data_IF_737727042003
#
_entry.id   IF_737727042003
#
_cell.length_a   1.000
_cell.length_b   1.000
_cell.length_c   1.000
_cell.angle_alpha   90.00
_cell.angle_beta   90.00
_cell.angle_gamma   90.00
#
_symmetry.space_group_name_H-M   'P 1'
#
loop_
_entity.id
_entity.type
_entity.pdbx_description
1 polymer ?
#
# COMPACT_ATOMS: atom_id res chain seq x y z
N UNK A 1 7.92 -14.95 24.32
CA UNK A 1 6.73 -14.72 24.07
C UNK A 1 5.53 -13.68 25.49
N UNK A 2 5.09 -12.59 24.38
CA UNK A 2 5.00 -11.46 25.05
C UNK A 2 3.40 -11.36 23.55
N UNK A 3 2.30 -12.14 23.51
CA UNK A 3 0.67 -11.66 22.92
C UNK A 3 0.80 -10.39 22.54
N UNK A 4 0.60 -9.73 21.34
CA UNK A 4 0.16 -8.80 21.04
C UNK A 4 -1.18 -8.85 20.48
N UNK A 5 -1.87 -8.81 21.54
CA UNK A 5 -3.12 -9.10 21.20
C UNK A 5 -4.18 -8.14 21.97
N UNK A 6 -4.58 -7.22 21.18
CA UNK A 6 -5.27 -6.00 21.98
C UNK A 6 -5.23 -4.71 21.74
N UNK A 7 -4.85 -4.11 20.27
CA UNK A 7 -5.12 -2.76 19.85
C UNK A 7 -5.24 -2.50 17.95
N UNK A 8 -5.47 -3.66 17.52
CA UNK A 8 -5.68 -3.61 16.01
C UNK A 8 -7.50 -3.55 15.53
N UNK A 9 -8.38 -2.97 16.37
CA UNK A 9 -9.97 -2.82 15.83
C UNK A 9 -10.30 -1.19 15.85
N UNK A 10 -9.45 -0.30 16.53
CA UNK A 10 -9.60 0.84 17.25
C UNK A 10 -9.36 2.37 16.29
N UNK A 11 -8.39 1.92 15.59
CA UNK A 11 -7.65 3.16 15.09
C UNK A 11 -8.44 3.39 13.22
N UNK A 12 -8.92 2.34 12.78
CA UNK A 12 -9.87 2.84 11.39
C UNK A 12 -11.01 3.41 11.11
N UNK A 13 -11.96 3.26 12.08
CA UNK A 13 -13.13 3.76 12.52
C UNK A 13 -13.01 5.17 12.69
N UNK A 14 -11.98 5.37 13.63
CA UNK A 14 -11.25 6.84 14.22
C UNK A 14 -10.86 7.61 12.84
N UNK A 15 -10.07 6.67 12.47
CA UNK A 15 -9.32 7.15 10.91
C UNK A 15 -10.82 8.10 9.90
N UNK A 16 -11.64 6.79 9.70
CA UNK A 16 -12.80 7.32 8.39
C UNK A 16 -13.67 8.32 9.08
N UNK A 17 -14.12 8.34 10.22
CA UNK A 17 -14.64 9.15 10.76
C UNK A 17 -14.54 10.83 10.77
N UNK A 18 -12.94 10.98 10.74
CA UNK A 18 -12.17 12.28 10.78
C UNK A 18 -12.14 12.70 9.42
N UNK A 19 -12.04 11.53 8.22
CA UNK A 19 -11.45 12.15 6.94
C UNK A 19 -12.89 12.46 6.48
N UNK A 20 -14.42 11.70 6.74
CA UNK A 20 -15.57 11.86 6.43
C UNK A 20 -15.90 13.19 7.12
N UNK A 21 -15.58 14.01 7.87
CA UNK A 21 -15.43 15.21 9.10
C UNK A 21 -17.35 14.13 9.70
N UNK A 22 -17.37 15.01 10.32
CA UNK A 22 -18.72 15.23 11.33
C UNK A 22 -20.26 15.31 10.36
N UNK A 23 -20.00 15.08 9.07
CA UNK A 23 -20.65 14.94 7.91
C UNK A 23 -22.04 14.05 8.44
N UNK A 24 -23.41 14.42 9.14
CA UNK A 24 -24.38 14.12 9.36
C UNK A 24 -25.02 12.90 8.43
N UNK A 25 -24.47 12.89 7.32
CA UNK A 25 -24.47 11.41 6.46
C UNK A 25 -23.29 10.05 7.30
N UNK A 26 -22.30 10.68 8.17
CA UNK A 26 -21.84 8.70 8.12
C UNK A 26 -22.29 8.42 9.60
N UNK A 27 -23.30 9.38 10.47
CA UNK A 27 -23.78 8.50 11.67
C UNK A 27 -25.38 8.47 11.35
N UNK A 28 -26.34 9.00 10.67
CA UNK A 28 -27.34 8.78 10.00
C UNK A 28 -27.41 7.77 9.24
N UNK A 29 -28.22 6.36 9.58
CA UNK A 29 -28.38 5.44 8.78
C UNK A 29 -29.15 5.70 7.87
N UNK A 30 -30.30 6.47 8.13
CA UNK A 30 -31.48 6.84 7.16
C UNK A 30 -31.91 7.83 6.31
N UNK A 31 -29.99 8.61 5.92
CA UNK A 31 -29.79 9.39 4.85
C UNK A 31 -29.92 9.10 3.89
N UNK A 32 -30.99 9.82 2.81
CA UNK A 32 -30.58 9.55 1.67
C UNK A 32 -29.30 9.93 0.72
N UNK A 33 -28.60 10.16 0.81
CA UNK A 33 -27.34 10.70 0.75
C UNK A 33 -26.15 9.29 0.85
N UNK A 34 -26.56 8.48 2.44
CA UNK A 34 -25.71 7.36 2.92
C UNK A 34 -26.35 6.22 1.63
N UNK A 35 -27.70 6.32 1.27
CA UNK A 35 -27.93 4.99 0.38
C UNK A 35 -27.33 5.46 -1.14
N UNK A 36 -27.60 6.53 -1.54
CA UNK A 36 -26.45 6.84 -2.61
C UNK A 36 -25.50 6.57 -3.06
N UNK A 37 -24.49 6.72 -1.85
CA UNK A 37 -22.89 6.68 -2.26
C UNK A 37 -22.95 4.72 -1.65
N UNK A 38 -23.51 4.02 -1.16
CA UNK A 38 -23.06 2.70 -0.70
C UNK A 38 -24.18 1.97 -1.49
N UNK A 39 -24.70 2.26 -2.49
CA UNK A 39 -25.37 1.19 -3.60
C UNK A 39 -24.36 0.97 -4.49
N UNK A 40 -23.99 -0.03 -4.91
CA UNK A 40 -23.48 -0.40 -6.41
C UNK A 40 -22.96 0.11 -7.32
N UNK A 41 -22.34 0.36 -8.21
CA UNK A 41 -22.24 1.16 -9.42
C UNK A 41 -23.26 0.09 -10.49
N UNK A 42 -24.00 0.61 -11.43
CA UNK A 42 -24.71 -0.09 -12.04
C UNK A 42 -24.49 0.42 -13.48
N UNK A 43 -24.73 -0.16 -14.84
CA UNK A 43 -24.74 0.23 -15.95
C UNK A 43 -23.05 0.13 -16.50
N UNK A 44 -22.72 0.70 -17.27
CA UNK A 44 -21.66 0.36 -17.93
C UNK A 44 -20.41 1.32 -17.19
N UNK A 45 -19.12 1.29 -17.30
CA UNK A 45 -18.46 2.36 -16.61
C UNK A 45 -19.00 3.64 -17.04
N UNK A 46 -18.82 4.17 -18.45
CA UNK A 46 -19.11 5.25 -18.80
C UNK A 46 -20.67 5.43 -18.23
N UNK A 47 -20.96 4.94 -17.22
CA UNK A 47 -23.11 5.64 -17.16
C UNK A 47 -22.20 6.11 -15.42
N UNK A 48 -21.15 5.03 -14.77
CA UNK A 48 -20.75 5.91 -13.36
C UNK A 48 -21.04 7.27 -13.15
N UNK A 49 -21.42 7.64 -12.20
CA UNK A 49 -21.37 9.25 -11.77
C UNK A 49 -19.76 9.64 -11.09
N UNK A 50 -19.12 10.17 -11.81
CA UNK A 50 -17.68 10.52 -11.76
C UNK A 50 -17.42 11.18 -10.02
N UNK A 51 -18.00 11.97 -9.92
CA UNK A 51 -18.05 12.40 -8.70
C UNK A 51 -18.08 11.46 -7.36
N UNK A 52 -19.01 10.63 -7.38
CA UNK A 52 -18.99 9.19 -6.65
C UNK A 52 -17.64 8.41 -6.70
N UNK A 53 -17.34 8.14 -8.02
CA UNK A 53 -16.11 7.46 -8.03
C UNK A 53 -14.82 8.14 -7.48
N UNK A 54 -14.41 9.41 -8.05
CA UNK A 54 -13.54 10.34 -7.27
C UNK A 54 -13.64 10.25 -5.68
N UNK A 55 -15.27 10.71 -5.09
CA UNK A 55 -15.21 10.77 -4.12
C UNK A 55 -14.59 9.37 -2.99
N UNK A 56 -14.61 7.97 -3.54
CA UNK A 56 -14.52 6.93 -3.17
C UNK A 56 -13.02 6.57 -3.26
N UNK A 57 -12.12 6.90 -4.20
CA UNK A 57 -10.96 7.00 -4.31
C UNK A 57 -9.83 7.64 -3.39
N UNK A 58 -10.44 9.20 -3.60
CA UNK A 58 -9.58 10.06 -2.39
C UNK A 58 -10.09 9.91 -1.32
N UNK A 59 -11.14 8.79 -0.63
CA UNK A 59 -11.60 8.91 0.57
C UNK A 59 -10.63 7.83 0.93
N UNK A 60 -10.78 6.77 0.37
CA UNK A 60 -9.69 5.75 0.54
C UNK A 60 -7.81 6.00 0.72
N UNK A 61 -7.65 6.65 -0.53
CA UNK A 61 -6.25 7.09 0.07
C UNK A 61 -6.15 8.40 1.03
N UNK A 62 -6.95 9.03 2.00
CA UNK A 62 -7.03 9.61 2.63
C UNK A 62 -6.89 8.80 4.33
N UNK A 63 -8.07 8.05 3.96
CA UNK A 63 -7.80 6.99 5.08
C UNK A 63 -6.93 6.09 5.29
N UNK A 64 -6.50 5.55 4.17
CA UNK A 64 -5.36 4.77 4.19
C UNK A 64 -3.50 5.95 4.42
N UNK A 65 -3.97 7.06 4.00
CA UNK A 65 -2.47 8.25 4.45
C UNK A 65 -2.73 8.35 6.40
N UNK A 66 -3.86 8.41 7.22
CA UNK A 66 -4.26 8.96 7.82
C UNK A 66 -3.86 7.55 9.22
N UNK A 67 -3.98 6.44 8.72
CA UNK A 67 -3.31 5.19 8.96
C UNK A 67 -1.95 4.96 9.09
N UNK A 68 -1.04 5.76 7.81
CA UNK A 68 0.02 5.43 7.51
C UNK A 68 0.25 4.42 7.14
N UNK A 69 -0.38 3.35 6.57
CA UNK A 69 -0.14 2.01 5.65
C UNK A 69 0.00 2.41 4.10
N UNK A 70 1.06 2.24 3.41
CA UNK A 70 1.09 2.52 1.93
C UNK A 70 0.70 1.02 1.65
N UNK A 71 0.31 -0.11 2.10
CA UNK A 71 -0.58 -1.20 1.38
C UNK A 71 -1.57 -2.30 2.56
N UNK A 72 -2.62 -2.33 2.06
CA UNK A 72 -3.65 -3.26 3.01
C UNK A 72 -4.21 -4.71 1.95
N UNK A 73 -4.63 -5.77 3.09
CA UNK A 73 -5.63 -6.52 2.17
C UNK A 73 -6.84 -6.23 1.51
N UNK A 74 -6.93 -6.68 0.85
CA UNK A 74 -8.32 -6.59 -0.15
C UNK A 74 -9.67 -6.21 0.55
N UNK A 75 -9.77 -7.55 1.30
CA UNK A 75 -10.92 -7.50 2.10
C UNK A 75 -11.19 -6.57 3.75
N UNK A 76 -10.08 -6.41 3.77
CA UNK A 76 -10.27 -5.10 5.22
C UNK A 76 -10.83 -3.70 4.67
N UNK A 77 -9.75 -3.68 3.43
CA UNK A 77 -10.84 -1.97 2.64
C UNK A 77 -11.99 -2.72 1.99
N UNK A 78 -12.48 -3.23 1.67
CA UNK A 78 -13.67 -4.01 0.86
C UNK A 78 -14.62 -3.80 1.82
N UNK A 79 -14.46 -4.66 3.32
CA UNK A 79 -15.38 -4.81 4.09
C UNK A 79 -15.17 -4.94 5.64
N UNK A 80 -14.01 -4.11 6.00
CA UNK A 80 -13.60 -3.48 7.65
C UNK A 80 -14.08 -2.23 7.50
N UNK A 81 -13.05 -1.25 6.76
CA UNK A 81 -12.68 0.09 7.12
C UNK A 81 -13.97 1.09 6.70
N UNK A 82 -14.70 0.59 6.29
CA UNK A 82 -15.90 1.43 5.90
C UNK A 82 -17.37 0.64 6.22
N UNK A 83 -17.14 -0.46 7.04
CA UNK A 83 -18.19 -0.92 7.53
C UNK A 83 -19.10 -0.65 8.99
N UNK A 84 -20.28 0.01 8.47
CA UNK A 84 -20.51 0.32 9.38
C UNK A 84 -21.33 0.10 10.99
N UNK A 85 -21.64 0.08 12.26
CA UNK A 85 -22.41 -0.26 13.16
C UNK A 85 -23.58 -1.03 12.45
N UNK A 86 -24.16 -2.19 12.47
CA UNK A 86 -25.03 -2.95 11.82
C UNK A 86 -24.20 -3.78 10.68
N UNK A 87 -23.76 -3.88 10.11
CA UNK A 87 -22.73 -4.49 9.58
C UNK A 87 -23.08 -3.84 7.40
N UNK A 88 -23.39 -3.18 7.83
CA UNK A 88 -23.49 -2.13 5.87
C UNK A 88 -22.03 -2.10 5.76
N UNK A 89 -21.72 -2.20 4.50
CA UNK A 89 -20.62 -2.37 3.77
C UNK A 89 -21.45 -1.48 2.43
N UNK A 90 -20.67 -0.46 1.97
CA UNK A 90 -20.85 0.21 0.48
C UNK A 90 -20.21 -0.73 -0.34
N UNK A 91 -21.15 -0.87 -1.59
CA UNK A 91 -21.34 -2.49 -2.38
C UNK A 91 -20.80 -1.55 -3.71
N UNK A 92 -20.18 -0.55 -3.61
CA UNK A 92 -19.01 -0.12 -4.70
C UNK A 92 -17.63 -0.05 -5.06
N UNK A 93 -17.61 0.00 -3.51
CA UNK A 93 -15.42 -0.46 -3.15
C UNK A 93 -15.39 -1.81 -4.21
N UNK A 94 -15.51 -2.70 -4.60
CA UNK A 94 -15.12 -3.57 -5.03
C UNK A 94 -14.76 -2.86 -6.89
N UNK A 95 -15.89 -2.25 -7.32
CA UNK A 95 -15.79 -1.70 -8.41
C UNK A 95 -14.73 -0.63 -8.46
N UNK A 96 -14.54 0.49 -7.27
CA UNK A 96 -13.81 1.42 -6.82
C UNK A 96 -12.60 1.22 -7.26
N UNK A 97 -11.65 -0.40 -6.46
CA UNK A 97 -10.50 -0.56 -6.28
C UNK A 97 -10.13 -1.34 -7.88
N UNK A 98 -11.14 -1.72 -8.86
CA UNK A 98 -10.79 -2.10 -10.01
C UNK A 98 -10.18 -0.91 -10.67
N UNK A 99 -11.02 0.16 -10.96
CA UNK A 99 -10.87 1.54 -11.37
C UNK A 99 -9.79 1.69 -10.55
N UNK A 100 -9.28 1.98 -9.54
CA UNK A 100 -7.87 2.58 -9.36
C UNK A 100 -6.82 1.74 -9.39
N UNK A 101 -6.94 0.50 -9.72
CA UNK A 101 -6.18 -0.41 -10.45
C UNK A 101 -5.69 -0.25 -11.64
N UNK A 102 -6.63 -0.07 -12.53
CA UNK A 102 -7.11 0.28 -13.97
C UNK A 102 -5.82 1.14 -14.28
N UNK A 103 -6.30 2.50 -13.35
CA UNK A 103 -5.63 3.68 -13.59
C UNK A 103 -4.10 3.55 -12.90
N UNK A 104 -3.68 2.60 -12.41
CA UNK A 104 -2.46 2.23 -11.57
C UNK A 104 -2.08 3.00 -10.46
N UNK A 105 -3.34 3.60 -9.97
CA UNK A 105 -2.84 3.88 -8.34
C UNK A 105 -2.79 2.81 -7.49
N UNK A 106 -3.24 1.75 -7.63
CA UNK A 106 -3.24 0.58 -6.77
C UNK A 106 -2.60 -0.69 -7.33
N UNK A 107 -1.83 -1.69 -7.26
CA UNK A 107 -0.71 -2.25 -7.75
C UNK A 107 -1.45 -3.50 -6.75
N UNK A 108 -0.99 -4.84 -7.14
CA UNK A 108 -1.05 -6.14 -6.23
C UNK A 108 0.36 -6.80 -5.74
N UNK A 109 0.70 -6.45 -4.40
CA UNK A 109 2.12 -7.11 -3.90
C UNK A 109 2.58 -8.34 -4.70
N UNK A 110 1.33 -9.71 -4.98
CA UNK A 110 1.97 -10.67 -5.70
C UNK A 110 2.38 -10.34 -7.54
N UNK A 111 1.81 -8.99 -7.84
CA UNK A 111 2.81 -8.93 -8.95
C UNK A 111 3.75 -8.50 -9.14
N UNK A 112 4.42 -7.85 -7.74
CA UNK A 112 5.50 -6.55 -7.53
C UNK A 112 6.63 -7.91 -7.33
N UNK A 113 7.92 -7.69 -8.16
CA UNK A 113 9.19 -7.79 -7.90
C UNK A 113 9.50 -8.58 -6.33
N UNK A 114 9.74 -9.37 -6.06
CA UNK A 114 10.25 -9.91 -4.77
C UNK A 114 11.73 -9.85 -4.66
N UNK A 115 12.17 -9.14 -3.90
CA UNK A 115 13.52 -8.43 -4.17
C UNK A 115 14.69 -9.30 -3.24
N UNK A 116 13.88 -10.54 -2.75
CA UNK A 116 14.86 -11.45 -2.07
C UNK A 116 14.76 -12.50 -2.83
N UNK A 117 14.14 -12.52 -3.73
CA UNK A 117 13.95 -13.53 -4.79
C UNK A 117 15.00 -14.12 -5.94
N UNK A 118 15.56 -15.48 -6.36
CA UNK A 118 16.36 -15.73 -7.00
C UNK A 118 16.54 -14.29 -8.54
N UNK A 119 18.00 -13.97 -9.25
CA UNK A 119 17.42 -13.25 -10.53
C UNK A 119 16.89 -13.60 -11.52
N UNK A 120 16.89 -15.18 -11.84
CA UNK A 120 16.29 -15.94 -12.70
C UNK A 120 14.51 -15.35 -12.40
N UNK A 121 14.25 -15.95 -11.10
CA UNK A 121 12.67 -14.97 -10.92
C UNK A 121 12.58 -14.05 -11.17
N UNK A 122 13.19 -12.89 -10.51
CA UNK A 122 13.05 -11.32 -10.73
C UNK A 122 12.63 -11.21 -12.34
N UNK A 123 13.63 -11.34 -13.27
CA UNK A 123 13.50 -11.67 -15.02
C UNK A 123 12.34 -12.03 -15.53
N UNK A 124 11.77 -13.32 -15.03
CA UNK A 124 10.52 -13.91 -15.71
C UNK A 124 9.76 -13.45 -15.14
N UNK A 125 9.60 -12.69 -13.74
CA UNK A 125 8.17 -11.67 -13.29
C UNK A 125 8.23 -10.22 -14.16
N UNK A 126 9.57 -9.40 -14.61
CA UNK A 126 9.80 -9.04 -15.03
C UNK A 126 9.32 -8.91 -16.58
N UNK A 127 9.41 -10.16 -17.50
CA UNK A 127 8.80 -10.56 -18.47
C UNK A 127 7.34 -10.70 -18.44
N UNK A 128 7.11 -10.91 -17.38
CA UNK A 128 5.49 -11.39 -17.22
C UNK A 128 4.62 -9.89 -16.80
N UNK A 129 5.55 -9.10 -16.29
CA UNK A 129 4.30 -7.90 -16.24
C UNK A 129 4.76 -7.32 -17.60
N UNK A 130 5.21 -7.04 -18.68
CA UNK A 130 4.98 -6.75 -19.75
C UNK A 130 3.67 -7.22 -20.79
N UNK A 131 3.28 -8.39 -20.19
CA UNK A 131 1.45 -8.72 -20.08
C UNK A 131 0.67 -8.20 -19.24
N UNK A 132 -0.10 -6.98 -19.70
CA UNK A 132 -1.24 -6.59 -18.80
C UNK A 132 -2.22 -7.79 -18.11
N UNK A 133 -1.33 -8.06 -16.46
CA UNK A 133 -2.13 -9.19 -15.80
C UNK A 133 -3.61 -8.22 -15.72
N UNK A 134 -4.62 -9.00 -15.97
CA UNK A 134 -5.91 -8.11 -16.24
C UNK A 134 -6.71 -9.23 -15.10
N UNK A 135 -5.86 -9.82 -13.89
CA UNK A 135 -6.46 -10.73 -13.26
C UNK A 135 -7.38 -9.48 -12.33
N UNK A 136 -8.72 -10.13 -11.83
CA UNK A 136 -9.51 -9.26 -10.73
C UNK A 136 -8.81 -9.31 -9.60
N UNK A 137 -9.02 -8.41 -8.75
CA UNK A 137 -8.81 -8.80 -7.36
C UNK A 137 -9.72 -9.34 -6.73
N UNK A 138 -9.01 -10.62 -5.60
CA UNK A 138 -9.35 -11.29 -4.80
C UNK A 138 -9.11 -10.94 -3.43
N UNK A 139 -10.15 -11.12 -2.31
CA UNK A 139 -10.18 -10.72 -0.92
C UNK A 139 -9.10 -11.07 -0.34
N UNK A 140 -7.82 -12.28 -0.91
CA UNK A 140 -6.57 -12.18 -0.47
C UNK A 140 -5.25 -11.19 -0.85
N UNK A 141 -5.52 -10.83 -2.08
CA UNK A 141 -4.96 -9.37 -2.86
C UNK A 141 -4.48 -8.79 -1.74
N UNK A 142 -2.90 -8.67 -1.69
CA UNK A 142 -2.56 -7.41 -0.84
C UNK A 142 -2.79 -5.88 -1.62
N UNK A 143 -2.89 -5.15 -1.43
CA UNK A 143 -3.26 -4.24 -2.13
C UNK A 143 -2.37 -2.62 -1.98
N UNK A 144 -1.29 -2.38 -2.85
CA UNK A 144 -0.52 -1.54 -2.95
C UNK A 144 -0.56 -0.32 -3.13
N UNK A 145 -0.78 0.98 -2.52
CA UNK A 145 -1.31 2.42 -2.65
C UNK A 145 0.01 2.86 -3.15
N UNK A 146 0.29 3.37 -4.46
CA UNK A 146 1.23 3.78 -5.22
C UNK A 146 2.27 5.37 -4.99
N UNK A 147 0.48 6.19 -4.28
CA UNK A 147 1.16 7.23 -4.15
C UNK A 147 1.49 7.47 -2.90
N UNK A 148 1.16 6.47 -2.06
CA UNK A 148 1.49 6.82 -0.36
C UNK A 148 2.39 5.85 -0.25
N UNK A 149 2.77 4.93 -1.19
CA UNK A 149 4.53 4.45 -1.17
C UNK A 149 5.57 5.40 -1.55
N UNK A 150 5.12 6.17 -2.92
CA UNK A 150 5.51 7.39 -3.10
C UNK A 150 6.18 8.48 -2.41
N UNK A 151 4.93 9.30 -1.45
CA UNK A 151 5.15 10.06 -0.40
C UNK A 151 5.96 9.75 0.77
N UNK A 152 5.63 8.31 1.38
CA UNK A 152 6.32 7.63 2.43
C UNK A 152 7.89 7.85 1.77
N UNK A 153 8.36 7.05 0.87
CA UNK A 153 9.61 7.29 0.22
C UNK A 153 10.04 8.79 0.24
N UNK A 154 9.63 9.72 0.20
CA UNK A 154 10.32 11.31 -0.03
C UNK A 154 10.37 12.01 1.50
N UNK A 155 9.41 11.20 2.49
CA UNK A 155 9.77 11.73 3.88
C UNK A 155 10.78 11.11 4.39
N UNK A 156 11.25 9.69 3.65
CA UNK A 156 12.64 9.02 4.34
C UNK A 156 13.60 9.77 4.13
N UNK A 157 13.37 10.02 2.60
CA UNK A 157 14.78 10.76 1.63
C UNK A 157 15.32 11.69 2.67
N UNK A 158 14.30 12.78 2.54
CA UNK A 158 14.14 13.77 3.34
C UNK A 158 14.74 13.50 4.75
N UNK A 159 14.28 12.18 5.87
CA UNK A 159 14.83 11.97 7.01
C UNK A 159 16.37 11.78 7.25
N UNK A 160 16.98 11.18 6.16
CA UNK A 160 17.97 10.95 5.93
C UNK A 160 18.87 11.64 5.51
N UNK A 161 18.42 12.62 4.33
CA UNK A 161 19.40 13.61 3.88
C UNK A 161 19.81 14.92 5.00
N UNK A 162 19.25 14.98 6.27
CA UNK A 162 19.63 15.60 7.13
C UNK A 162 21.08 14.87 8.11
N UNK A 163 20.97 13.75 7.50
CA UNK A 163 22.28 12.97 8.20
C UNK A 163 23.69 12.98 6.97
N UNK A 164 23.58 14.21 5.99
CA UNK A 164 24.97 14.69 5.49
C UNK A 164 24.63 13.56 4.15
N UNK A 165 23.90 13.26 3.26
CA UNK A 165 24.03 12.14 2.14
C UNK A 165 22.96 13.01 0.85
N UNK A 166 24.19 12.71 -0.38
CA UNK A 166 24.73 13.10 -1.38
C UNK A 166 23.42 13.02 -2.50
N UNK A 167 22.92 11.15 -2.98
CA UNK A 167 22.27 10.33 -3.93
C UNK A 167 21.56 9.18 -3.59
N UNK A 168 23.15 8.59 -2.59
CA UNK A 168 22.53 7.53 -2.21
C UNK A 168 22.63 6.52 -0.59
N UNK A 169 22.13 5.86 0.08
CA UNK A 169 22.22 5.57 1.44
C UNK A 169 22.30 4.25 1.02
N UNK A 170 22.39 3.06 2.30
CA UNK A 170 22.81 2.00 2.55
C UNK A 170 22.34 2.06 4.21
N UNK A 171 20.98 1.56 4.19
CA UNK A 171 20.42 1.29 5.49
C UNK A 171 20.33 -0.20 6.20
N UNK A 172 19.85 -1.04 7.28
CA UNK A 172 19.56 -1.90 7.80
C UNK A 172 17.98 -2.03 6.88
N UNK A 173 17.65 -3.74 7.13
CA UNK A 173 16.27 -3.79 7.15
C UNK A 173 15.96 -3.55 8.34
N UNK A 174 16.15 -3.64 9.13
CA UNK A 174 15.44 -2.85 10.70
C UNK A 174 15.40 -1.76 10.43
N UNK A 175 16.33 -0.66 10.33
CA UNK A 175 16.04 0.58 10.02
C UNK A 175 15.13 0.83 8.97
N UNK A 176 15.13 0.51 8.32
CA UNK A 176 13.91 0.25 7.03
C UNK A 176 12.41 0.55 7.33
N UNK A 177 12.15 -0.80 8.15
CA UNK A 177 11.09 -1.25 8.55
C UNK A 177 10.31 -0.36 9.48
N UNK A 178 11.40 0.18 10.19
CA UNK A 178 10.71 1.24 11.38
C UNK A 178 10.53 2.55 10.59
N UNK A 179 10.36 2.77 9.43
CA UNK A 179 9.86 4.15 8.65
C UNK A 179 8.13 3.08 8.52
N UNK A 180 8.20 2.30 8.49
CA UNK A 180 6.32 1.78 7.90
C UNK A 180 5.67 1.39 9.32
N UNK A 181 4.41 1.32 9.11
CA UNK A 181 3.25 0.61 9.96
C UNK A 181 3.55 -0.29 10.45
N UNK A 182 4.37 -1.47 9.68
CA UNK A 182 4.31 -3.08 9.93
C UNK A 182 5.71 -3.98 8.86
N UNK A 183 5.85 -4.61 9.43
CA UNK A 183 6.65 -5.67 8.41
C UNK A 183 6.59 -5.86 7.33
N UNK A 184 5.19 -6.55 6.55
CA UNK A 184 4.31 -6.17 5.85
C UNK A 184 4.36 -5.42 4.57
N UNK A 185 4.07 -4.27 5.36
CA UNK A 185 3.86 -2.82 4.86
C UNK A 185 5.21 -2.21 4.35
N UNK A 186 6.32 -2.46 4.69
CA UNK A 186 7.40 -2.01 4.93
C UNK A 186 7.86 -3.14 3.56
N UNK A 187 7.77 -4.21 3.63
CA UNK A 187 8.01 -5.31 2.36
C UNK A 187 7.32 -4.86 1.00
N UNK A 188 6.04 -4.61 1.03
CA UNK A 188 5.20 -4.19 0.17
C UNK A 188 5.62 -3.25 -0.71
N UNK A 189 5.94 -2.13 -0.35
CA UNK A 189 6.78 -0.77 -0.33
C UNK A 189 8.43 -0.70 -0.90
N UNK A 190 9.04 -1.90 -0.23
CA UNK A 190 9.90 -2.98 -0.75
C UNK A 190 9.88 -3.27 -2.64
N UNK A 191 9.45 -3.89 -2.13
CA UNK A 191 9.06 -4.92 -3.69
C UNK A 191 8.71 -3.64 -5.03
N UNK A 192 8.04 -2.79 -4.32
CA UNK A 192 7.33 -1.61 -5.18
C UNK A 192 8.87 -0.32 -5.34
N UNK A 193 9.35 -0.13 -4.46
CA UNK A 193 10.55 0.89 -4.86
C UNK A 193 11.60 -0.45 -5.57
N UNK A 194 11.65 -1.44 -5.65
CA UNK A 194 12.77 -2.15 -6.16
C UNK A 194 12.06 -2.40 -7.71
N UNK A 195 10.89 -2.82 -7.87
CA UNK A 195 10.26 -2.77 -9.30
C UNK A 195 10.65 -1.43 -9.81
N UNK A 196 10.66 -0.28 -9.11
CA UNK A 196 11.00 1.28 -9.74
C UNK A 196 12.24 1.96 -9.94
N UNK A 197 13.05 1.13 -9.87
CA UNK A 197 14.47 0.81 -9.46
C UNK A 197 15.13 1.65 -8.35
N UNK A 198 14.31 2.24 -7.57
CA UNK A 198 14.13 3.01 -6.35
C UNK A 198 15.44 2.54 -4.96
N UNK A 199 15.50 1.15 -5.23
CA UNK A 199 15.69 0.21 -3.94
C UNK A 199 16.68 -0.89 -4.57
N UNK A 200 17.47 -0.96 -3.76
CA UNK A 200 18.09 -2.93 -4.22
C UNK A 200 18.32 -3.31 -3.01
N UNK A 201 17.75 -4.96 -2.57
CA UNK A 201 18.03 -5.32 -1.85
C UNK A 201 19.33 -6.09 -1.82
N UNK A 202 20.18 -6.26 -0.84
CA UNK A 202 21.58 -6.88 -0.27
C UNK A 202 21.37 -8.04 0.80
N UNK A 203 22.24 -8.77 0.23
CA UNK A 203 22.19 -10.16 1.33
C UNK A 203 23.92 -10.45 0.85
N UNK A 204 24.50 -10.39 1.51
CA UNK A 204 25.69 -10.45 1.88
C UNK A 204 26.13 -12.00 2.81
N UNK A 205 26.09 -12.99 2.07
CA UNK A 205 26.04 -14.42 2.56
C UNK A 205 27.81 -14.40 2.47
N UNK A 206 28.43 -14.79 3.56
CA UNK A 206 29.59 -14.96 4.32
C UNK A 206 30.11 -16.30 3.56
N UNK A 207 30.71 -16.42 2.08
CA UNK A 207 31.91 -17.40 1.84
C UNK A 207 33.60 -17.05 1.79
N UNK A 208 33.57 -16.18 2.81
CA UNK A 208 34.83 -15.83 3.10
C UNK A 208 35.68 -15.85 4.79
N UNK A 209 36.26 -16.73 4.74
CA UNK A 209 36.03 -17.11 6.33
C UNK A 209 36.94 -16.05 7.33
N UNK A 210 36.32 -15.24 8.03
CA UNK A 210 36.86 -14.95 9.44
C UNK A 210 35.73 -14.79 10.51
N UNK A 211 35.91 -15.75 11.39
CA UNK A 211 35.54 -15.81 12.79
C UNK A 211 34.74 -14.59 13.81
N UNK A 212 33.28 -14.46 12.53
CA UNK A 212 32.35 -13.93 13.94
C UNK A 212 30.99 -14.97 13.47
N UNK A 213 30.40 -15.70 14.41
CA UNK A 213 29.37 -16.51 14.30
C UNK A 213 28.41 -15.89 13.68
N UNK A 214 27.84 -16.84 12.93
CA UNK A 214 26.89 -17.10 11.61
C UNK A 214 25.70 -15.88 11.73
N UNK A 215 26.16 -14.99 10.80
CA UNK A 215 25.28 -13.55 10.84
C UNK A 215 25.38 -13.20 9.65
N UNK A 216 23.97 -13.28 9.04
CA UNK A 216 23.54 -12.68 8.05
C UNK A 216 22.81 -11.56 7.65
N UNK A 217 23.80 -10.63 7.37
CA UNK A 217 23.88 -9.12 7.09
C UNK A 217 22.64 -8.84 5.65
N UNK A 218 22.17 -7.87 6.12
CA UNK A 218 20.82 -7.61 5.12
C UNK A 218 20.67 -6.06 5.08
N UNK A 219 21.33 -5.59 4.43
CA UNK A 219 21.18 -4.13 3.73
C UNK A 219 20.10 -3.71 2.42
N UNK A 220 19.73 -2.48 2.66
CA UNK A 220 19.09 -1.97 1.56
C UNK A 220 19.73 -0.87 0.75
N UNK A 221 19.65 -0.59 -0.05
CA UNK A 221 20.57 0.36 -1.03
C UNK A 221 19.39 0.69 -1.43
N UNK A 222 19.36 2.42 -1.31
CA UNK A 222 18.19 3.39 -1.54
C UNK A 222 19.30 4.65 -2.59
N UNK A 223 18.43 4.84 -3.74
CA UNK A 223 18.67 5.48 -4.57
C UNK A 223 16.98 6.67 -4.71
N UNK A 224 17.94 7.97 -4.65
CA UNK A 224 17.22 9.07 -4.22
C UNK A 224 17.29 9.89 -5.72
N UNK A 225 17.13 9.21 -6.39
CA UNK A 225 16.50 10.37 -7.72
C UNK A 225 15.47 10.86 -8.10
N UNK A 226 15.48 12.25 -8.23
CA UNK A 226 13.91 13.02 -8.90
C UNK A 226 13.12 12.33 -9.54
N UNK A 227 11.78 12.64 -9.79
CA UNK A 227 10.81 11.51 -10.43
C UNK A 227 10.92 12.15 -11.56
N UNK A 228 10.77 11.65 -12.83
CA UNK A 228 9.80 12.23 -13.94
C UNK A 228 8.79 12.05 -13.77
N UNK A 229 8.29 12.83 -13.85
CA UNK A 229 6.86 13.15 -14.07
C UNK A 229 6.49 12.62 -15.15
N UNK A 230 5.87 11.41 -15.28
CA UNK A 230 5.09 11.05 -16.82
C UNK A 230 3.56 10.85 -16.56
#
# INVERSE_FOLDING_TARGET
MASNDGEGGEGWEAAVRAEVGGASWWDDPDGADLHARFKAFTGQRRDWPEPKLLFWKDLLLRVARRLRLCSAPAHLVTSVWFARPGGITPLCLPQVLEEMRADGDILLKSELIVPTAGGLYQLVKRVSQMAISRRPIVQEDILVFRSLVEERFEDIATQLRGSHWTSTCVITTTKFNSFFYGREDAHAALCYLTQRGKARYLAIRKEDPVEVHDFLFHFLWLCFSEFPHV
#
